data_IF_167903333666
#
_entry.id   IF_167903333666
#
_cell.length_a   1.000
_cell.length_b   1.000
_cell.length_c   1.000
_cell.angle_alpha   90.00
_cell.angle_beta   90.00
_cell.angle_gamma   90.00
#
_symmetry.space_group_name_H-M   'P 1'
#
loop_
_entity.id
_entity.type
_entity.pdbx_description
1 polymer ?
#
# COMPACT_ATOMS: atom_id res chain seq x y z
N UNK A 1 -5.27 15.30 -3.34
CA UNK A 1 -5.04 13.74 -3.40
C UNK A 1 -3.66 13.99 -2.76
N UNK A 2 -2.95 13.00 -2.03
CA UNK A 2 -1.69 12.83 -2.21
C UNK A 2 -1.17 12.29 -3.19
N UNK A 3 -0.61 11.98 -4.15
CA UNK A 3 -0.23 10.88 -5.49
C UNK A 3 0.33 10.19 -4.87
N UNK A 4 -0.27 8.46 -4.51
CA UNK A 4 0.44 7.40 -4.35
C UNK A 4 1.57 7.10 -5.45
N UNK A 5 2.95 7.41 -5.71
CA UNK A 5 3.38 7.00 -6.80
C UNK A 5 4.57 5.41 -6.36
N UNK A 6 4.61 5.23 -4.95
CA UNK A 6 5.39 4.12 -4.69
C UNK A 6 4.78 2.89 -5.41
N UNK A 7 6.01 1.93 -5.59
CA UNK A 7 5.96 0.57 -5.76
C UNK A 7 6.51 -0.15 -5.34
N UNK A 8 5.90 -0.23 -3.94
CA UNK A 8 6.70 -1.03 -2.93
C UNK A 8 5.40 -2.06 -2.49
N UNK A 9 6.33 -2.90 -1.47
CA UNK A 9 5.31 -3.85 -0.68
C UNK A 9 6.55 -4.71 0.33
N UNK A 10 5.80 -4.56 1.30
CA UNK A 10 6.38 -5.12 2.71
C UNK A 10 5.62 -6.15 3.14
N UNK A 11 6.25 -7.53 3.01
CA UNK A 11 5.71 -8.55 3.94
C UNK A 11 6.53 -8.95 4.96
N UNK A 12 5.54 -9.72 6.34
CA UNK A 12 5.84 -10.04 7.83
C UNK A 12 7.20 -8.74 8.43
N UNK A 13 6.98 -8.05 7.78
CA UNK A 13 8.00 -7.03 8.75
C UNK A 13 9.23 -7.05 8.28
N UNK A 14 9.52 -8.19 7.57
CA UNK A 14 10.61 -8.84 7.57
C UNK A 14 11.13 -8.65 5.85
N UNK A 15 10.66 -8.76 5.07
CA UNK A 15 11.09 -8.95 3.55
C UNK A 15 10.77 -7.17 2.96
N UNK A 16 10.93 -6.85 1.81
CA UNK A 16 10.76 -5.36 1.34
C UNK A 16 10.95 -5.87 -0.17
N UNK A 17 10.11 -5.46 -1.12
CA UNK A 17 10.24 -5.07 -2.39
C UNK A 17 9.88 -3.67 -2.73
N UNK A 18 11.55 -2.88 -4.01
CA UNK A 18 11.28 -1.30 -3.67
C UNK A 18 11.45 -1.84 -5.25
N UNK A 19 10.76 -0.89 -5.97
CA UNK A 19 11.33 -0.80 -7.55
C UNK A 19 10.62 0.32 -8.64
N UNK A 20 10.20 -0.01 -9.62
CA UNK A 20 9.42 1.11 -10.86
C UNK A 20 8.26 0.16 -11.44
N UNK A 21 8.01 -0.87 -10.99
CA UNK A 21 6.92 -1.82 -11.40
C UNK A 21 5.68 -2.14 -11.14
N UNK A 22 4.72 -1.36 -11.69
CA UNK A 22 3.22 -1.14 -10.73
C UNK A 22 2.72 -2.51 -10.25
N UNK A 23 1.63 -2.76 -9.85
CA UNK A 23 0.84 -4.00 -10.05
C UNK A 23 -0.15 -3.89 -11.05
N UNK A 24 0.40 -3.77 -12.36
CA UNK A 24 -0.70 -4.70 -13.20
C UNK A 24 0.21 -4.88 -14.45
N UNK A 25 -0.30 -5.51 -15.66
CA UNK A 25 -0.01 -6.39 -16.81
C UNK A 25 1.08 -5.23 -17.62
N UNK A 26 0.99 -4.11 -17.61
CA UNK A 26 1.98 -3.00 -18.34
C UNK A 26 3.43 -3.54 -17.41
N UNK A 27 3.57 -3.12 -16.13
CA UNK A 27 4.79 -3.77 -15.32
C UNK A 27 5.16 -4.94 -15.14
N UNK A 28 4.03 -6.01 -15.08
CA UNK A 28 4.76 -7.52 -14.90
C UNK A 28 4.45 -8.41 -15.63
N UNK A 29 4.04 -8.04 -17.23
CA UNK A 29 4.15 -9.00 -17.89
C UNK A 29 5.46 -9.01 -18.53
N UNK A 30 6.83 -8.73 -18.43
CA UNK A 30 8.20 -8.53 -18.82
C UNK A 30 8.44 -8.25 -20.19
N UNK A 31 7.42 -8.29 -21.26
CA UNK A 31 7.63 -7.87 -22.54
C UNK A 31 7.31 -6.49 -22.44
N UNK A 32 6.29 -5.95 -21.77
CA UNK A 32 5.67 -4.42 -22.41
C UNK A 32 7.06 -3.46 -21.91
N UNK A 33 6.62 -3.22 -20.41
CA UNK A 33 7.62 -2.01 -20.20
C UNK A 33 8.67 -2.41 -19.58
N UNK A 34 10.03 -1.79 -19.75
CA UNK A 34 11.01 -2.70 -18.81
C UNK A 34 11.09 -1.85 -17.49
N UNK A 35 11.09 -2.83 -16.53
CA UNK A 35 11.20 -2.48 -15.22
C UNK A 35 12.24 -3.13 -14.12
N UNK A 36 12.72 -2.10 -13.34
CA UNK A 36 13.58 -3.19 -12.36
C UNK A 36 12.87 -2.65 -11.08
N UNK A 37 13.73 -3.95 -9.67
CA UNK A 37 12.78 -3.92 -8.50
C UNK A 37 14.36 -4.75 -7.52
N UNK A 38 14.43 -4.64 -6.43
CA UNK A 38 15.04 -5.09 -5.73
C UNK A 38 14.28 -5.80 -4.49
N UNK A 39 14.47 -6.68 -3.99
CA UNK A 39 13.43 -7.47 -3.07
C UNK A 39 15.50 -8.27 -1.70
N UNK A 40 15.13 -7.28 -0.65
CA UNK A 40 15.59 -7.49 0.02
C UNK A 40 14.64 -7.50 1.55
N UNK A 41 16.12 -8.35 2.65
CA UNK A 41 15.77 -8.56 4.00
C UNK A 41 16.87 -8.75 4.77
N UNK A 42 16.72 -8.63 6.30
CA UNK A 42 17.88 -8.73 7.12
C UNK A 42 18.09 -9.82 7.91
N UNK A 43 19.04 -10.63 6.99
CA UNK A 43 19.10 -12.12 7.56
C UNK A 43 19.07 -11.99 9.35
N UNK A 44 19.05 -10.97 10.31
CA UNK A 44 19.38 -11.44 11.58
C UNK A 44 18.30 -10.92 11.89
N UNK A 45 16.92 -10.40 11.78
CA UNK A 45 16.08 -9.56 11.74
C UNK A 45 14.49 -10.62 11.11
N UNK A 46 14.55 -11.64 10.80
CA UNK A 46 13.73 -12.00 10.71
C UNK A 46 12.43 -12.87 11.66
N UNK A 47 10.95 -12.88 11.12
CA UNK A 47 10.42 -13.44 11.83
C UNK A 47 10.33 -14.72 12.50
N UNK A 48 9.71 -14.92 13.37
CA UNK A 48 9.72 -16.63 13.59
C UNK A 48 8.66 -16.75 14.92
N UNK A 49 8.70 -18.26 14.89
CA UNK A 49 7.00 -18.41 16.07
C UNK A 49 7.09 -18.28 16.82
N UNK A 50 7.88 -17.53 17.41
CA UNK A 50 8.02 -16.50 19.12
C UNK A 50 8.38 -14.69 19.39
N UNK A 51 9.11 -14.69 18.26
CA UNK A 51 9.29 -13.64 17.88
C UNK A 51 9.33 -12.90 16.49
N UNK A 52 8.37 -11.75 16.84
CA UNK A 52 8.18 -10.52 15.49
C UNK A 52 9.78 -9.86 15.12
N UNK A 53 9.69 -9.89 13.63
CA UNK A 53 10.55 -9.09 13.19
C UNK A 53 10.66 -7.55 13.36
N UNK A 54 11.97 -7.36 14.13
CA UNK A 54 12.14 -5.86 14.66
C UNK A 54 13.48 -5.37 13.91
N UNK A 55 13.33 -4.99 12.69
CA UNK A 55 14.45 -4.62 11.61
C UNK A 55 14.46 -2.88 11.49
N UNK A 56 14.77 -3.16 10.29
CA UNK A 56 14.74 -1.64 9.71
C UNK A 56 13.65 -1.68 8.84
N UNK A 57 13.44 -3.12 8.52
CA UNK A 57 11.79 -3.19 7.35
C UNK A 57 10.59 -2.80 8.42
N UNK A 58 10.98 -3.51 9.40
CA UNK A 58 9.85 -3.16 10.51
C UNK A 58 9.46 -1.05 10.70
N UNK A 59 10.74 -0.99 10.77
CA UNK A 59 10.70 0.51 11.60
C UNK A 59 10.53 1.31 10.41
N UNK A 60 10.81 1.23 8.58
CA UNK A 60 10.41 2.09 8.20
C UNK A 60 8.48 1.81 7.61
N UNK A 61 7.96 0.14 8.23
CA UNK A 61 6.49 0.39 7.58
C UNK A 61 6.20 1.26 8.85
N UNK A 62 6.46 1.22 10.22
CA UNK A 62 5.94 2.01 11.35
C UNK A 62 5.98 3.55 11.23
N UNK A 63 7.27 4.09 10.31
CA UNK A 63 7.33 5.11 9.95
C UNK A 63 6.29 5.83 8.86
N UNK A 64 6.07 4.94 7.74
CA UNK A 64 5.09 5.14 6.66
C UNK A 64 3.39 5.16 7.46
N UNK A 65 3.39 4.39 8.42
CA UNK A 65 2.17 4.29 8.90
C UNK A 65 1.39 5.86 9.58
N UNK A 66 2.95 5.98 10.51
CA UNK A 66 2.97 7.42 11.51
C UNK A 66 2.55 8.56 10.41
N UNK A 67 3.25 8.23 9.24
CA UNK A 67 3.08 9.59 8.17
C UNK A 67 1.61 9.78 7.53
N UNK A 68 0.96 8.65 7.19
CA UNK A 68 -0.42 8.23 7.05
C UNK A 68 -1.67 8.30 8.02
N UNK A 69 -1.48 8.02 9.13
CA UNK A 69 -2.26 7.95 10.02
C UNK A 69 -1.94 8.84 11.50
N UNK A 70 -1.00 9.28 11.25
CA UNK A 70 -0.77 10.65 12.35
C UNK A 70 -0.95 10.33 13.72
N UNK A 71 -1.20 9.19 14.31
CA UNK A 71 -1.00 8.01 15.35
C UNK A 71 0.12 7.32 15.93
N UNK A 72 0.57 6.79 16.89
CA UNK A 72 0.96 5.78 17.25
C UNK A 72 0.04 5.04 18.16
N UNK A 73 0.03 3.72 17.54
CA UNK A 73 -0.75 2.69 18.58
C UNK A 73 -0.03 1.46 18.72
N UNK A 74 -0.12 0.95 19.95
CA UNK A 74 0.46 -0.29 20.08
C UNK A 74 -0.19 -1.57 19.35
N UNK A 75 -1.36 -1.18 18.45
CA UNK A 75 -1.59 -2.59 17.50
C UNK A 75 -1.26 -2.40 15.93
N UNK A 76 -0.48 -1.28 16.34
CA UNK A 76 0.38 -0.88 14.71
C UNK A 76 1.66 -1.97 14.97
N UNK A 77 1.64 -2.39 16.25
CA UNK A 77 3.32 -2.96 15.92
C UNK A 77 2.89 -4.68 15.77
N UNK A 78 1.29 -5.02 15.47
CA UNK A 78 1.10 -6.45 15.51
C UNK A 78 0.13 -6.35 14.34
N UNK A 79 0.38 -6.16 12.81
CA UNK A 79 -0.28 -5.65 12.07
C UNK A 79 -1.39 -7.15 11.45
N UNK A 80 -1.05 -8.00 11.79
CA UNK A 80 -1.71 -9.59 11.83
C UNK A 80 -2.84 -9.34 12.62
N UNK A 81 -3.28 -8.28 13.92
CA UNK A 81 -4.16 -8.84 14.47
C UNK A 81 -5.44 -7.63 14.17
N UNK A 82 -6.34 -8.44 14.74
CA UNK A 82 -7.82 -8.16 14.39
C UNK A 82 -8.25 -6.82 14.57
N UNK A 83 -7.54 -6.28 15.68
CA UNK A 83 -7.60 -5.01 16.42
C UNK A 83 -7.04 -3.88 15.63
N UNK A 84 -5.65 -4.80 15.39
CA UNK A 84 -4.54 -3.21 14.27
C UNK A 84 -5.81 -3.06 12.72
N UNK A 85 -6.16 -4.20 12.22
CA UNK A 85 -7.29 -3.85 10.80
C UNK A 85 -8.46 -2.74 10.99
N UNK A 86 -8.75 -3.54 12.40
CA UNK A 86 -10.01 -2.78 13.05
C UNK A 86 -9.64 -0.76 12.96
N UNK A 87 -8.54 -0.47 13.54
CA UNK A 87 -8.46 0.25 14.02
C UNK A 87 -7.73 1.50 12.70
N UNK A 88 -7.48 0.49 11.73
CA UNK A 88 -6.62 1.14 10.75
C UNK A 88 -7.78 1.73 9.63
N UNK A 89 -9.18 0.77 9.76
CA UNK A 89 -10.14 0.94 8.97
C UNK A 89 -11.18 2.16 9.63
N UNK A 90 -11.19 2.29 11.04
CA UNK A 90 -11.76 3.09 11.43
C UNK A 90 -11.43 4.65 11.14
N UNK A 91 -10.00 4.79 11.13
CA UNK A 91 -9.02 5.99 10.73
C UNK A 91 -8.94 5.89 9.28
N UNK A 92 -8.91 5.37 9.05
CA UNK A 92 -9.46 5.27 7.37
C UNK A 92 -10.87 6.10 7.19
N UNK A 93 -12.04 5.72 7.77
CA UNK A 93 -13.20 6.18 7.29
C UNK A 93 -14.06 7.31 8.08
N UNK A 94 -13.18 7.73 8.94
CA UNK A 94 -12.86 9.01 9.89
C UNK A 94 -12.01 10.40 8.63
N UNK A 95 -11.09 9.63 8.18
CA UNK A 95 -10.30 10.97 7.01
C UNK A 95 -11.23 10.69 5.79
N UNK A 96 -11.94 10.00 5.82
CA UNK A 96 -12.60 9.78 4.19
C UNK A 96 -14.04 10.63 4.60
N UNK A 97 -14.60 10.50 5.62
CA UNK A 97 -15.57 11.32 6.25
C UNK A 97 -15.37 12.76 6.05
N UNK A 98 -14.20 13.08 6.73
CA UNK A 98 -13.57 14.46 6.67
C UNK A 98 -13.38 14.69 5.10
N UNK A 99 -12.79 14.17 4.31
CA UNK A 99 -12.02 14.72 3.22
C UNK A 99 -13.53 14.34 2.21
N UNK A 100 -14.75 13.78 1.66
CA UNK A 100 -15.59 13.52 0.55
C UNK A 100 -16.85 14.09 1.15
N UNK A 101 -17.91 14.28 0.67
CA UNK A 101 -19.33 14.33 0.47
C UNK A 101 -19.77 13.59 -1.18
N UNK A 102 -20.51 12.45 -1.43
CA UNK A 102 -21.02 11.61 -2.02
C UNK A 102 -20.54 11.14 -3.22
N UNK A 103 -21.05 10.08 -3.48
CA UNK A 103 -20.21 8.95 -4.14
C UNK A 103 -19.20 9.52 -6.13
N UNK A 104 -18.75 10.76 -6.02
CA UNK A 104 -17.69 10.74 -7.42
C UNK A 104 -16.26 10.80 -5.68
N UNK A 105 -15.97 11.20 -7.04
CA UNK A 105 -14.56 12.07 -6.11
C UNK A 105 -14.69 13.14 -5.78
N UNK A 106 -14.38 14.15 -4.93
CA UNK A 106 -14.73 14.90 -4.64
C UNK A 106 -14.22 16.11 -5.27
N UNK A 107 -14.85 17.22 -5.60
CA UNK A 107 -14.77 18.29 -6.74
C UNK A 107 -14.69 17.79 -8.14
N UNK A 108 -15.30 16.73 -7.99
CA UNK A 108 -15.28 16.08 -9.75
C UNK A 108 -16.72 15.52 -10.22
N UNK A 109 -16.87 14.86 -11.13
CA UNK A 109 -17.58 14.46 -11.68
C UNK A 109 -17.28 12.84 -12.20
N UNK A 110 -16.43 12.65 -11.85
CA UNK A 110 -15.38 11.44 -12.22
C UNK A 110 -15.97 10.37 -11.26
N UNK A 111 -16.62 9.41 -11.88
CA UNK A 111 -16.70 7.99 -10.83
C UNK A 111 -15.79 7.13 -10.23
N UNK A 112 -16.03 6.88 -9.03
CA UNK A 112 -14.96 6.52 -8.35
C UNK A 112 -15.09 5.10 -9.02
N UNK A 113 -15.88 4.40 -9.23
CA UNK A 113 -15.75 3.02 -9.82
C UNK A 113 -15.19 2.57 -11.01
N UNK A 114 -14.80 4.15 -12.04
CA UNK A 114 -14.36 4.06 -13.27
C UNK A 114 -15.48 3.40 -14.21
N UNK A 115 -14.94 3.95 -15.38
CA UNK A 115 -16.04 3.09 -16.33
C UNK A 115 -15.47 2.51 -17.23
N UNK A 116 -15.84 1.33 -17.86
CA UNK A 116 -15.11 0.57 -19.08
C UNK A 116 -15.00 1.21 -20.76
N UNK A 117 -13.73 1.50 -20.81
CA UNK A 117 -13.61 2.07 -22.21
C UNK A 117 -14.28 1.55 -23.48
N UNK A 118 -14.97 1.63 -24.16
CA UNK A 118 -15.35 1.61 -25.65
C UNK A 118 -14.41 1.23 -27.24
N UNK A 119 -12.90 2.31 -26.55
CA UNK A 119 -12.13 2.89 -27.33
C UNK A 119 -11.04 2.21 -27.25
N UNK A 120 -10.53 2.53 -25.89
CA UNK A 120 -8.97 1.93 -25.69
C UNK A 120 -9.20 0.47 -25.43
N UNK A 121 -8.13 0.04 -26.36
CA UNK A 121 -8.23 -1.71 -25.59
C UNK A 121 -7.38 -2.23 -23.95
N UNK A 122 -7.72 -3.37 -23.77
CA UNK A 122 -7.29 -3.67 -22.67
C UNK A 122 -5.31 -3.55 -22.50
N UNK A 123 -5.00 -4.19 -23.93
CA UNK A 123 -3.29 -3.42 -23.83
C UNK A 123 -3.09 -2.12 -23.80
N UNK A 124 -3.79 -1.19 -23.97
CA UNK A 124 -3.13 -0.21 -23.21
C UNK A 124 -3.21 0.52 -21.87
N UNK A 125 -3.97 -0.32 -21.31
CA UNK A 125 -5.04 0.22 -20.04
C UNK A 125 -4.60 -0.98 -18.82
N UNK A 126 -3.93 -2.06 -19.11
CA UNK A 126 -3.68 -3.09 -18.19
C UNK A 126 -2.48 -3.03 -17.87
#
# INVERSE_FOLDING_TARGET
MIYVHSKMMIVDDEYIIIGSANINQRSMDGARDSEIAMGAFQTNHLSNSTNPARGEIYAFRVSLWYEHLNVLENSFLHPESLECIRTVNQLAERNWDLFSRFGHFPDTKAPISGTKSEFLPPILTT
#
